data_IF_481714702298
#
_entry.id   IF_481714702298
#
_cell.length_a   1.000
_cell.length_b   1.000
_cell.length_c   1.000
_cell.angle_alpha   90.00
_cell.angle_beta   90.00
_cell.angle_gamma   90.00
#
_symmetry.space_group_name_H-M   'P 1'
#
loop_
_entity.id
_entity.type
_entity.pdbx_description
1 polymer ?
#
# COMPACT_ATOMS: atom_id res chain seq x y z
N UNK A 1 -12.51 1.52 -13.85
CA UNK A 1 -11.10 1.23 -12.76
C UNK A 1 -11.86 0.59 -11.73
N UNK A 2 -11.89 -0.74 -10.96
CA UNK A 2 -12.44 -1.35 -9.99
C UNK A 2 -11.56 -1.00 -8.56
N UNK A 3 -11.60 0.01 -8.22
CA UNK A 3 -11.44 0.78 -7.00
C UNK A 3 -10.91 -0.48 -5.30
N UNK A 4 -11.07 -1.71 -6.18
CA UNK A 4 -11.75 -2.90 -4.83
C UNK A 4 -9.73 -2.80 -4.80
N UNK A 5 -9.02 -3.25 -5.06
CA UNK A 5 -7.16 -3.23 -5.37
C UNK A 5 -6.81 -1.94 -4.90
N UNK A 6 -7.25 -0.88 -5.19
CA UNK A 6 -6.67 0.17 -4.27
C UNK A 6 -7.05 0.72 -3.12
N UNK A 7 -8.56 0.13 -2.90
CA UNK A 7 -9.14 0.45 -1.27
C UNK A 7 -8.96 -0.41 -0.33
N UNK A 8 -8.10 -1.72 -1.38
CA UNK A 8 -7.48 -2.89 -0.03
C UNK A 8 -6.54 -2.44 0.46
N UNK A 9 -5.38 -1.97 -0.03
CA UNK A 9 -4.03 -1.62 0.36
C UNK A 9 -4.52 -0.52 1.66
N UNK A 10 -4.97 0.19 1.97
CA UNK A 10 -4.86 1.38 3.18
C UNK A 10 -5.91 0.33 3.96
N UNK A 11 -6.99 -0.15 3.58
CA UNK A 11 -7.23 -0.88 4.69
C UNK A 11 -6.84 -2.07 5.47
N UNK A 12 -5.42 -3.12 4.48
CA UNK A 12 -5.12 -3.74 4.83
C UNK A 12 -4.27 -3.20 6.06
N UNK A 13 -3.33 -1.90 5.45
CA UNK A 13 -2.57 -1.28 6.66
C UNK A 13 -2.68 -0.41 7.97
N UNK A 14 -4.08 -0.41 7.72
CA UNK A 14 -4.99 -0.19 9.34
C UNK A 14 -5.77 -1.17 10.09
N UNK A 15 -5.88 -2.43 9.35
CA UNK A 15 -5.92 -4.00 9.69
C UNK A 15 -4.71 -4.13 10.61
N UNK A 16 -2.98 -4.19 10.16
CA UNK A 16 -2.21 -4.23 10.32
C UNK A 16 -1.75 -3.72 11.94
N UNK A 17 -2.02 -1.94 11.68
CA UNK A 17 -1.97 -1.30 12.58
C UNK A 17 -2.67 -1.37 13.65
N UNK A 18 -3.77 -2.19 13.50
CA UNK A 18 -4.82 -2.75 15.02
C UNK A 18 -4.57 -3.61 15.57
N UNK A 19 -3.54 -4.96 14.64
CA UNK A 19 -2.79 -5.95 15.01
C UNK A 19 -1.78 -5.75 16.04
N UNK A 20 -0.51 -4.79 15.67
CA UNK A 20 0.09 -4.02 16.06
C UNK A 20 0.16 -3.39 17.53
N UNK A 21 -0.42 -2.40 16.96
CA UNK A 21 -1.54 -2.06 18.50
C UNK A 21 -1.60 -2.79 19.54
N UNK A 22 -2.76 -3.49 19.45
CA UNK A 22 -3.34 -4.63 20.10
C UNK A 22 -1.77 -5.26 20.86
N UNK A 23 -1.26 -5.94 19.73
CA UNK A 23 0.13 -6.70 20.24
C UNK A 23 1.01 -5.91 21.34
N UNK A 24 1.13 -4.60 21.14
CA UNK A 24 2.18 -3.78 22.12
C UNK A 24 1.07 -3.21 23.45
N UNK A 25 -0.07 -3.99 23.73
CA UNK A 25 -0.89 -3.55 24.94
C UNK A 25 -1.93 -2.73 24.83
N UNK A 26 -2.03 -2.19 23.73
CA UNK A 26 -3.09 -1.62 23.30
C UNK A 26 -4.31 -2.07 23.49
N UNK A 27 -4.98 -1.70 24.12
CA UNK A 27 -6.54 -1.74 23.92
C UNK A 27 -7.42 -2.72 23.11
N UNK A 28 -8.27 -3.86 23.12
CA UNK A 28 -9.17 -4.44 22.56
C UNK A 28 -10.63 -3.36 22.55
N UNK A 29 -10.91 -2.91 21.79
CA UNK A 29 -12.11 -2.07 21.21
C UNK A 29 -13.16 -2.69 20.35
N UNK A 30 -14.66 -1.83 20.64
CA UNK A 30 -15.41 -2.91 20.03
C UNK A 30 -14.94 -2.17 18.92
N UNK A 31 -14.84 -0.52 18.05
CA UNK A 31 -14.79 -0.41 17.22
C UNK A 31 -13.40 -1.07 16.06
N UNK A 32 -12.38 -1.69 16.81
CA UNK A 32 -11.16 -2.94 16.63
C UNK A 32 -12.33 -3.98 15.70
N UNK A 33 -13.27 -4.38 16.58
CA UNK A 33 -13.94 -5.63 16.54
C UNK A 33 -14.61 -5.11 15.23
N UNK A 34 -15.13 -4.19 14.94
CA UNK A 34 -16.37 -3.90 14.08
C UNK A 34 -15.47 -3.89 12.51
N UNK A 35 -14.28 -3.29 12.91
CA UNK A 35 -13.18 -3.14 11.69
C UNK A 35 -12.79 -4.59 11.28
N UNK A 36 -12.50 -5.66 11.99
CA UNK A 36 -12.30 -6.58 11.86
C UNK A 36 -12.95 -7.34 11.29
N UNK A 37 -14.18 -7.41 11.46
CA UNK A 37 -15.17 -8.11 11.03
C UNK A 37 -15.51 -7.59 9.67
N UNK A 38 -15.91 -6.21 9.75
CA UNK A 38 -16.19 -5.65 8.22
C UNK A 38 -15.37 -6.00 6.96
N UNK A 39 -13.74 -6.01 7.85
CA UNK A 39 -13.12 -6.44 6.73
C UNK A 39 -12.91 -7.94 5.76
N UNK A 40 -13.38 -8.72 6.53
CA UNK A 40 -13.74 -10.09 6.66
C UNK A 40 -14.87 -9.74 5.67
N UNK A 41 -15.80 -9.39 5.70
CA UNK A 41 -17.03 -9.27 5.01
C UNK A 41 -17.06 -8.55 3.55
N UNK A 42 -15.99 -7.38 3.95
CA UNK A 42 -15.98 -7.11 2.47
C UNK A 42 -15.01 -7.57 1.43
N UNK A 43 -13.92 -8.31 2.20
CA UNK A 43 -12.87 -8.99 1.57
C UNK A 43 -12.76 -10.28 1.66
N UNK A 44 -14.19 -10.92 2.10
CA UNK A 44 -14.13 -12.52 1.99
C UNK A 44 -14.36 -12.98 0.68
N UNK A 45 -14.99 -12.72 0.11
CA UNK A 45 -14.99 -13.06 -2.00
C UNK A 45 -13.36 -13.25 -2.38
N UNK A 46 -13.08 -14.39 -2.70
CA UNK A 46 -11.62 -14.50 -3.38
C UNK A 46 -11.99 -14.33 -4.84
N UNK A 47 -13.13 -14.46 -5.68
CA UNK A 47 -13.53 -14.36 -7.04
C UNK A 47 -13.55 -13.11 -7.28
N UNK A 48 -14.47 -12.27 -6.30
CA UNK A 48 -14.46 -10.90 -6.90
C UNK A 48 -13.04 -10.25 -6.68
N UNK A 49 -12.29 -10.57 -5.72
CA UNK A 49 -10.55 -10.34 -5.70
C UNK A 49 -10.16 -10.56 -6.80
N UNK A 50 -10.32 -11.57 -7.69
CA UNK A 50 -9.41 -12.21 -8.99
C UNK A 50 -10.04 -11.51 -9.92
N UNK A 51 -11.42 -10.86 -10.09
CA UNK A 51 -11.75 -10.59 -11.17
C UNK A 51 -11.84 -8.83 -11.25
N UNK A 52 -11.10 -8.34 -9.46
CA UNK A 52 -10.54 -7.00 -9.79
C UNK A 52 -9.48 -7.08 -9.93
N UNK A 53 -8.60 -7.98 -10.00
CA UNK A 53 -7.12 -8.19 -10.31
C UNK A 53 -6.41 -7.76 -11.98
N UNK A 54 -7.66 -9.06 -12.53
CA UNK A 54 -7.79 -9.31 -14.03
C UNK A 54 -8.31 -7.83 -14.72
N UNK A 55 -9.03 -6.75 -13.88
CA UNK A 55 -9.51 -6.15 -14.55
C UNK A 55 -8.87 -5.10 -14.54
N UNK A 56 -8.06 -4.30 -13.18
CA UNK A 56 -6.86 -3.87 -13.27
C UNK A 56 -5.82 -3.87 -14.28
N UNK A 57 -5.36 -5.27 -14.27
CA UNK A 57 -4.20 -5.26 -15.40
C UNK A 57 -4.51 -5.30 -16.90
N UNK A 58 -5.74 -5.47 -16.84
CA UNK A 58 -6.23 -4.80 -18.33
C UNK A 58 -6.69 -3.52 -18.66
N UNK A 59 -6.61 -2.55 -17.29
CA UNK A 59 -6.69 -1.15 -17.43
C UNK A 59 -5.31 -0.22 -17.19
N UNK A 60 -4.42 -0.96 -16.50
CA UNK A 60 -3.22 0.02 -16.28
C UNK A 60 -2.21 -0.54 -17.00
N UNK A 61 -1.54 0.50 -17.41
CA UNK A 61 0.31 -0.15 -17.64
C UNK A 61 0.95 -1.24 -16.86
N UNK A 62 2.17 -2.02 -17.10
CA UNK A 62 2.59 -2.67 -16.59
C UNK A 62 3.39 -2.00 -15.37
N UNK A 63 3.91 -1.06 -15.55
CA UNK A 63 5.01 -0.34 -14.36
C UNK A 63 3.64 0.11 -12.96
N UNK A 64 2.80 0.75 -13.33
CA UNK A 64 1.85 1.28 -12.82
C UNK A 64 1.23 0.26 -11.95
N UNK A 65 0.51 -1.43 -12.00
CA UNK A 65 -0.15 -1.86 -11.75
C UNK A 65 0.91 -2.82 -10.79
N UNK A 66 2.19 -2.83 -11.11
CA UNK A 66 3.22 -4.13 -10.74
C UNK A 66 3.17 -3.41 -8.91
N UNK A 67 3.59 -1.83 -9.23
CA UNK A 67 3.86 -1.22 -7.61
C UNK A 67 2.97 -0.93 -7.29
N UNK A 68 1.38 -1.28 -7.52
CA UNK A 68 0.30 -1.36 -6.77
C UNK A 68 0.11 -3.06 -6.03
N UNK A 69 0.33 -4.29 -6.74
CA UNK A 69 0.28 -5.34 -6.36
C UNK A 69 1.65 -5.69 -5.66
N UNK A 70 2.73 -5.10 -5.76
CA UNK A 70 3.83 -5.69 -4.41
C UNK A 70 3.30 -4.84 -3.36
N UNK A 71 2.85 -3.50 -3.89
CA UNK A 71 2.42 -3.17 -2.07
C UNK A 71 1.31 -3.65 -1.55
N UNK A 72 0.01 -4.32 -2.06
CA UNK A 72 -0.65 -5.44 -1.59
C UNK A 72 -0.13 -6.29 -1.60
N UNK A 73 0.84 -6.68 -1.97
CA UNK A 73 1.67 -8.38 -1.28
C UNK A 73 2.09 -7.64 -0.59
N UNK A 74 2.74 -6.82 -0.05
CA UNK A 74 3.61 -6.32 1.32
C UNK A 74 2.56 -6.33 2.40
N UNK A 75 1.48 -5.52 2.29
CA UNK A 75 0.49 -5.54 3.33
C UNK A 75 -0.33 -6.61 3.80
N UNK A 76 -0.44 -7.81 2.98
CA UNK A 76 -0.67 -9.20 3.12
C UNK A 76 -0.20 -9.42 3.90
N UNK A 77 1.36 -10.14 3.26
CA UNK A 77 2.36 -10.45 4.10
C UNK A 77 2.75 -10.09 5.62
N UNK A 78 2.44 -9.15 5.91
CA UNK A 78 3.04 -8.25 7.10
C UNK A 78 1.51 -8.85 8.06
N UNK A 79 0.83 -8.86 7.23
CA UNK A 79 -0.78 -9.16 7.87
C UNK A 79 -0.85 -10.74 8.52
N UNK A 80 -0.52 -11.45 7.94
CA UNK A 80 0.00 -13.00 7.78
C UNK A 80 1.32 -13.09 8.80
N UNK A 81 2.22 -12.68 9.09
CA UNK A 81 3.40 -12.45 9.52
C UNK A 81 3.06 -12.03 11.15
N UNK A 82 1.95 -11.07 11.06
CA UNK A 82 1.68 -10.40 12.39
C UNK A 82 1.02 -11.46 13.57
N UNK A 83 -0.56 -12.06 12.26
CA UNK A 83 -1.20 -13.14 12.73
C UNK A 83 -0.23 -14.16 13.43
N UNK A 84 0.86 -14.61 12.77
CA UNK A 84 1.14 -16.07 12.80
C UNK A 84 1.95 -16.01 13.90
N UNK A 85 2.85 -14.46 14.51
CA UNK A 85 3.29 -14.17 15.67
C UNK A 85 2.71 -14.74 16.91
N UNK A 86 1.89 -13.99 16.67
CA UNK A 86 0.71 -13.77 17.76
C UNK A 86 -0.62 -14.40 18.05
N UNK A 87 -0.23 -15.79 17.02
CA UNK A 87 -1.47 -17.04 17.12
C UNK A 87 -2.71 -16.80 18.43
N UNK A 88 -2.15 -17.34 19.38
CA UNK A 88 -2.74 -17.63 20.38
C UNK A 88 -3.35 -16.89 21.18
N UNK A 89 -2.83 -15.42 21.23
CA UNK A 89 -3.05 -14.16 21.60
C UNK A 89 -4.43 -13.70 20.65
N UNK A 90 -4.31 -13.92 19.35
CA UNK A 90 -5.66 -13.35 18.63
C UNK A 90 -6.55 -14.37 18.38
N UNK A 91 -5.98 -15.40 18.45
CA UNK A 91 -6.88 -16.35 18.68
C UNK A 91 -8.24 -16.44 19.76
N UNK A 92 -7.55 -15.57 21.21
CA UNK A 92 -8.31 -15.68 22.14
C UNK A 92 -8.90 -14.48 22.64
N UNK A 93 -9.30 -13.64 21.68
CA UNK A 93 -9.17 -12.21 21.81
C UNK A 93 -10.75 -12.19 22.11
N UNK A 94 -10.85 -11.60 23.55
CA UNK A 94 -12.63 -11.87 24.02
C UNK A 94 -13.32 -10.62 23.23
N UNK A 95 -14.05 -10.94 22.37
CA UNK A 95 -14.92 -10.36 20.96
C UNK A 95 -16.24 -10.23 21.43
N UNK A 96 -16.36 -11.29 22.67
CA UNK A 96 -17.92 -11.87 23.55
C UNK A 96 -17.62 -10.28 24.81
N UNK A 97 -16.55 -10.09 25.20
CA UNK A 97 -16.29 -8.85 26.14
C UNK A 97 -16.51 -7.32 25.12
N UNK A 98 -15.92 -7.00 24.66
CA UNK A 98 -16.45 -5.84 23.87
C UNK A 98 -17.69 -5.91 23.25
N UNK A 99 -18.04 -6.80 22.79
CA UNK A 99 -19.61 -6.66 22.04
C UNK A 99 -20.64 -6.49 23.20
N UNK A 100 -20.44 -7.10 24.21
CA UNK A 100 -21.16 -7.04 25.44
C UNK A 100 -21.56 -5.74 26.29
N UNK A 101 -19.74 -4.67 26.55
CA UNK A 101 -19.51 -3.50 26.94
C UNK A 101 -20.53 -2.62 25.69
N UNK A 102 -19.75 -2.73 24.09
CA UNK A 102 -20.53 -1.66 23.38
C UNK A 102 -22.65 -1.87 23.90
N UNK A 103 -22.90 -3.05 23.52
CA UNK A 103 -24.28 -3.36 24.14
C UNK A 103 -25.23 -2.70 25.47
N UNK A 104 -24.58 -2.50 26.70
CA UNK A 104 -24.37 -2.44 27.77
C UNK A 104 -24.22 -0.91 27.67
N UNK A 105 -23.52 0.15 26.81
CA UNK A 105 -23.54 0.97 26.81
C UNK A 105 -24.51 2.52 27.46
N UNK A 106 -25.76 1.98 26.86
CA UNK A 106 -27.10 2.65 26.74
C UNK A 106 -27.79 2.02 28.77
N UNK A 107 -27.30 1.29 29.21
CA UNK A 107 -28.37 1.16 30.34
C UNK A 107 -28.26 1.66 31.79
N UNK A 108 -27.00 2.50 31.75
CA UNK A 108 -27.12 4.06 32.49
C UNK A 108 -27.78 4.63 32.10
N UNK A 109 -27.59 5.31 31.32
CA UNK A 109 -28.11 6.15 30.40
C UNK A 109 -30.24 6.35 30.66
N UNK A 110 -30.80 5.31 30.04
CA UNK A 110 -31.61 4.22 30.24
C UNK A 110 -32.42 4.37 32.01
N UNK A 111 -31.52 3.85 32.59
CA UNK A 111 -31.81 3.86 34.16
C UNK A 111 -32.11 4.97 34.57
N UNK A 112 -31.10 5.95 34.20
CA UNK A 112 -31.64 7.30 34.65
C UNK A 112 -33.10 8.15 34.31
N UNK A 113 -32.27 8.29 32.68
CA UNK A 113 -33.90 8.66 32.05
C UNK A 113 -35.24 8.27 32.42
N UNK A 114 -35.56 6.57 32.57
CA UNK A 114 -36.30 5.88 33.31
C UNK A 114 -37.19 7.02 34.34
N UNK A 115 -35.84 7.22 35.38
CA UNK A 115 -36.10 7.77 36.86
C UNK A 115 -36.94 9.38 36.48
N UNK A 116 -36.44 10.09 35.89
CA UNK A 116 -36.71 11.53 35.21
C UNK A 116 -38.13 11.11 34.22
N UNK A 117 -38.30 9.81 33.45
CA UNK A 117 -39.56 10.09 33.15
C UNK A 117 -40.46 9.76 34.27
N UNK A 118 -40.39 8.62 34.91
CA UNK A 118 -41.28 8.23 35.89
C UNK A 118 -41.28 9.20 37.18
N UNK A 119 -40.89 10.28 37.37
CA UNK A 119 -41.06 11.76 37.92
C UNK A 119 -42.32 12.54 37.30
N UNK A 120 -41.87 12.99 35.91
CA UNK A 120 -42.90 13.41 35.51
C UNK A 120 -44.55 12.78 34.98
N UNK A 121 -43.90 11.75 34.73
CA UNK A 121 -45.37 10.65 34.73
C UNK A 121 -46.42 10.72 36.30
N UNK A 122 -45.72 11.05 37.16
CA UNK A 122 -46.65 11.47 38.53
C UNK A 122 -47.20 12.41 38.42
N UNK A 123 -46.29 13.36 38.04
CA UNK A 123 -46.77 15.10 38.24
C UNK A 123 -48.11 15.05 36.62
N UNK A 124 -48.10 13.86 36.09
CA UNK A 124 -49.04 14.09 35.43
C UNK A 124 -50.45 13.31 35.88
N UNK A 125 -49.69 12.43 36.63
CA UNK A 125 -50.99 11.41 36.98
C UNK A 125 -52.27 12.12 37.98
N UNK A 126 -51.20 13.17 38.66
CA UNK A 126 -51.34 14.07 39.68
C UNK A 126 -52.36 14.99 39.31
N UNK A 127 -51.61 16.04 38.31
CA UNK A 127 -52.29 16.66 37.70
C UNK A 127 -53.77 16.04 36.51
N UNK A 128 -54.20 14.88 36.39
CA UNK A 128 -55.12 14.26 35.21
C UNK A 128 -56.00 14.25 36.79
N UNK A 129 -55.55 13.27 37.94
CA UNK A 129 -56.52 12.91 38.90
C UNK A 129 -57.23 14.20 39.56
N UNK A 130 -56.64 15.33 39.49
CA UNK A 130 -56.88 16.64 39.99
C UNK A 130 -57.71 17.13 39.02
N UNK A 131 -57.93 17.20 37.78
CA UNK A 131 -58.95 17.27 36.68
C UNK A 131 -60.10 16.60 36.80
N UNK A 132 -59.74 15.20 36.85
CA UNK A 132 -60.97 14.18 37.06
C UNK A 132 -61.76 14.62 38.16
N UNK A 133 -61.70 15.09 39.85
CA UNK A 133 -61.95 15.11 40.88
C UNK A 133 -63.00 16.15 40.43
N UNK A 134 -62.55 16.95 39.36
CA UNK A 134 -63.40 18.61 39.58
C UNK A 134 -65.09 17.98 39.30
N UNK A 135 -65.01 16.95 37.99
CA UNK A 135 -65.88 16.56 37.30
C UNK A 135 -67.06 16.00 38.78
N UNK A 136 -66.55 15.83 39.92
CA UNK A 136 -67.43 15.27 41.06
C UNK A 136 -68.21 16.67 42.23
N UNK A 137 -67.75 17.62 42.14
CA UNK A 137 -68.03 18.76 42.81
C UNK A 137 -68.83 19.99 41.99
N UNK A 138 -69.12 21.17 42.96
CA UNK A 138 -69.59 22.20 42.13
C UNK A 138 -68.30 22.98 41.69
N UNK A 139 -67.82 23.91 40.56
CA UNK A 139 -66.86 24.35 40.76
C UNK A 139 -67.28 25.13 39.22
N UNK A 140 -66.09 26.35 38.90
CA UNK A 140 -66.63 27.09 38.14
C UNK A 140 -65.37 26.90 37.02
N UNK A 141 -66.06 27.51 35.67
CA UNK A 141 -65.16 27.00 34.58
C UNK A 141 -63.61 28.03 34.62
N UNK A 142 -63.36 28.89 35.44
CA UNK A 142 -61.87 29.11 35.72
C UNK A 142 -61.26 28.13 36.04
N UNK A 143 -62.18 27.40 37.02
CA UNK A 143 -60.88 26.31 37.57
C UNK A 143 -60.75 25.11 36.79
N UNK A 144 -61.69 24.86 35.88
CA UNK A 144 -61.63 23.84 35.02
C UNK A 144 -60.79 24.14 33.89
N UNK A 145 -60.56 25.30 33.38
CA UNK A 145 -59.99 26.13 32.15
C UNK A 145 -58.25 25.56 33.06
N UNK A 146 -58.48 25.85 34.54
CA UNK A 146 -56.77 25.90 34.78
C UNK A 146 -56.18 24.63 35.32
N UNK A 147 -56.76 23.97 35.61
CA UNK A 147 -56.33 21.99 35.59
C UNK A 147 -56.47 21.72 34.51
N UNK A 148 -57.08 21.72 32.98
CA UNK A 148 -56.64 21.60 31.57
C UNK A 148 -55.89 22.03 31.47
N UNK A 149 -54.87 23.17 31.72
CA UNK A 149 -53.78 23.85 31.34
C UNK A 149 -52.73 23.68 32.29
N UNK A 150 -53.34 23.09 33.68
CA UNK A 150 -52.22 22.45 33.84
C UNK A 150 -51.84 21.02 33.46
N UNK A 151 -53.18 20.41 33.41
CA UNK A 151 -52.65 18.74 32.67
C UNK A 151 -52.32 18.58 31.60
N UNK A 152 -52.27 20.11 30.37
CA UNK A 152 -51.60 20.08 29.06
C UNK A 152 -50.42 20.38 29.33
N UNK A 153 -50.09 20.94 30.31
CA UNK A 153 -48.35 21.17 30.72
C UNK A 153 -47.90 20.03 30.95
N UNK A 154 -48.12 19.52 32.45
CA UNK A 154 -47.59 18.41 32.43
C UNK A 154 -47.52 16.82 31.62
N UNK A 155 -48.58 16.92 30.52
CA UNK A 155 -48.57 15.78 29.62
C UNK A 155 -47.26 16.48 28.51
N UNK A 156 -46.92 17.38 28.26
CA UNK A 156 -46.33 18.10 27.53
C UNK A 156 -44.81 17.62 27.75
N UNK A 157 -44.51 18.23 29.35
CA UNK A 157 -43.02 17.35 29.52
C UNK A 157 -42.98 16.21 29.94
N UNK A 158 -43.77 15.02 30.21
CA UNK A 158 -43.77 13.69 30.34
C UNK A 158 -43.95 13.05 28.51
N UNK A 159 -44.65 13.85 27.49
CA UNK A 159 -44.38 13.19 26.32
C UNK A 159 -42.68 13.62 25.69
N UNK A 160 -42.39 14.61 26.17
CA UNK A 160 -40.63 15.05 25.60
C UNK A 160 -39.91 13.92 26.31
N UNK A 161 -39.97 13.97 27.76
CA UNK A 161 -39.08 12.62 28.49
C UNK A 161 -39.31 11.61 28.19
N UNK A 162 -40.40 11.36 27.82
CA UNK A 162 -40.95 9.71 27.41
C UNK A 162 -40.36 9.42 25.51
N UNK A 163 -40.15 10.49 25.16
CA UNK A 163 -39.14 10.55 23.49
C UNK A 163 -38.05 10.51 23.62
N UNK A 164 -37.20 11.26 24.66
CA UNK A 164 -36.03 10.60 24.99
C UNK A 164 -35.52 9.44 25.72
N UNK A 165 -36.72 8.76 26.46
CA UNK A 165 -36.46 7.56 26.75
C UNK A 165 -36.62 6.64 25.56
N UNK A 166 -37.51 6.85 24.57
CA UNK A 166 -37.58 5.91 23.28
C UNK A 166 -36.52 6.23 22.74
N UNK A 167 -35.92 7.13 22.03
CA UNK A 167 -34.65 7.61 21.79
C UNK A 167 -33.68 6.40 22.50
N UNK A 168 -33.41 6.22 23.79
CA UNK A 168 -32.26 5.24 24.13
C UNK A 168 -32.12 4.32 23.71
N UNK A 169 -33.31 3.83 24.34
CA UNK A 169 -33.99 2.68 23.36
C UNK A 169 -33.94 2.14 22.50
N UNK A 170 -34.02 2.93 21.04
CA UNK A 170 -33.43 2.12 19.65
C UNK A 170 -32.14 2.58 19.54
N UNK A 171 -31.33 3.47 20.49
CA UNK A 171 -30.16 2.98 20.30
C UNK A 171 -29.34 1.85 21.12
N UNK A 172 -29.95 1.71 21.85
CA UNK A 172 -29.80 0.31 22.78
C UNK A 172 -29.90 -1.00 21.86
N UNK A 173 -30.91 -1.01 20.97
CA UNK A 173 -30.79 -2.06 19.98
C UNK A 173 -29.94 -1.96 18.71
N UNK A 174 -29.84 -0.64 18.27
CA UNK A 174 -29.12 -0.36 17.28
C UNK A 174 -27.70 -0.95 17.66
N UNK A 175 -27.17 -0.66 19.04
CA UNK A 175 -25.89 -1.52 19.65
C UNK A 175 -26.18 -2.79 19.82
N UNK A 176 -27.11 -3.02 20.03
CA UNK A 176 -27.21 -5.00 20.04
C UNK A 176 -27.43 -5.80 18.49
N UNK A 177 -27.94 -5.00 17.44
CA UNK A 177 -27.64 -5.37 16.44
C UNK A 177 -26.28 -5.50 15.85
N UNK A 178 -25.55 -4.17 16.43
CA UNK A 178 -24.16 -4.48 15.94
C UNK A 178 -22.94 -5.07 16.19
N UNK A 179 -23.11 -5.61 17.75
CA UNK A 179 -22.76 -6.19 18.76
C UNK A 179 -23.10 -7.76 17.85
N UNK A 180 -24.73 -8.17 17.69
CA UNK A 180 -24.30 -9.91 17.10
C UNK A 180 -23.58 -9.87 15.75
N UNK A 181 -23.77 -8.73 14.79
CA UNK A 181 -22.75 -8.68 13.45
C UNK A 181 -20.94 -8.76 13.68
N UNK A 182 -20.88 -8.75 15.16
CA UNK A 182 -19.00 -8.66 15.58
C UNK A 182 -18.90 -9.63 16.38
N UNK A 183 -19.58 -10.34 16.77
CA UNK A 183 -19.80 -11.21 18.18
C UNK A 183 -18.37 -12.42 17.36
N UNK A 184 -18.49 -12.76 15.80
CA UNK A 184 -17.68 -14.35 15.66
C UNK A 184 -15.70 -13.40 15.88
N UNK A 185 -14.89 -13.61 16.00
CA UNK A 185 -13.72 -13.39 15.63
C UNK A 185 -13.35 -13.90 14.77
N UNK A 186 -13.04 -13.04 13.77
CA UNK A 186 -12.10 -13.16 12.25
C UNK A 186 -10.84 -13.05 11.96
N UNK A 187 -10.23 -12.91 13.01
CA UNK A 187 -8.46 -12.71 12.80
C UNK A 187 -8.05 -14.13 12.13
N UNK A 188 -8.50 -15.55 12.95
CA UNK A 188 -8.01 -17.08 12.12
C UNK A 188 -8.74 -16.82 10.51
N UNK A 189 -9.92 -16.40 10.38
CA UNK A 189 -10.50 -16.29 8.82
C UNK A 189 -10.02 -15.73 7.83
N UNK A 190 -9.25 -14.65 8.56
CA UNK A 190 -8.62 -13.73 7.78
C UNK A 190 -7.55 -13.64 7.65
N UNK A 191 -6.86 -14.43 8.67
CA UNK A 191 -5.40 -15.15 8.15
C UNK A 191 -5.01 -16.25 6.99
N UNK A 192 -6.62 -16.85 7.20
CA UNK A 192 -6.55 -18.18 5.76
C UNK A 192 -7.29 -17.13 4.13
N UNK A 193 -8.02 -16.32 4.60
CA UNK A 193 -8.02 -15.66 3.33
C UNK A 193 -7.11 -14.44 2.93
N UNK A 194 -6.28 -14.01 3.79
CA UNK A 194 -5.30 -13.64 3.14
C UNK A 194 -4.16 -14.33 2.52
N UNK A 195 -4.05 -15.69 3.06
CA UNK A 195 -3.22 -16.57 2.56
C UNK A 195 -3.51 -17.17 1.27
N UNK A 196 -4.92 -17.20 0.87
CA UNK A 196 -5.77 -17.12 -0.32
C UNK A 196 -5.69 -16.41 -1.51
N UNK A 197 -5.36 -14.89 -0.87
CA UNK A 197 -5.31 -13.69 -1.84
C UNK A 197 -3.92 -13.46 -2.14
N UNK A 198 -2.77 -13.57 -1.68
CA UNK A 198 -1.49 -13.63 -1.26
C UNK A 198 -1.17 -15.06 -2.79
N UNK A 199 -1.93 -15.90 -2.66
CA UNK A 199 -1.78 -17.09 -4.19
C UNK A 199 -2.03 -16.72 -4.92
N UNK A 200 -3.49 -16.15 -5.08
CA UNK A 200 -3.90 -15.77 -6.29
C UNK A 200 -2.85 -14.46 -6.82
N UNK A 201 -2.67 -13.46 -6.05
CA UNK A 201 -1.24 -12.48 -6.14
C UNK A 201 -0.55 -12.79 -6.85
N UNK A 202 0.41 -14.02 -6.56
CA UNK A 202 1.36 -14.80 -7.13
C UNK A 202 1.20 -15.54 -8.03
N UNK A 203 -0.09 -16.03 -8.71
CA UNK A 203 -0.07 -16.71 -9.46
C UNK A 203 -0.27 -15.30 -10.97
N UNK A 204 -0.98 -14.36 -10.82
CA UNK A 204 -0.41 -13.28 -11.69
C UNK A 204 0.98 -12.34 -11.58
N UNK A 205 1.52 -12.53 -10.61
CA UNK A 205 2.79 -11.85 -10.61
C UNK A 205 3.93 -13.05 -11.28
N UNK A 206 3.56 -14.15 -11.10
CA UNK A 206 4.57 -15.29 -11.79
C UNK A 206 4.03 -15.43 -13.29
N UNK A 207 2.74 -15.43 -13.56
CA UNK A 207 1.98 -15.55 -14.77
C UNK A 207 2.79 -13.79 -15.61
N UNK A 208 3.31 -13.28 -14.72
CA UNK A 208 3.81 -11.68 -15.45
C UNK A 208 5.32 -12.52 -15.71
N UNK A 209 6.30 -12.73 -14.84
CA UNK A 209 7.59 -13.69 -15.21
C UNK A 209 7.25 -14.69 -16.07
N UNK A 210 6.41 -15.32 -16.29
CA UNK A 210 6.12 -16.23 -17.48
C UNK A 210 5.20 -15.94 -18.78
N UNK A 211 4.61 -14.70 -18.70
CA UNK A 211 4.59 -14.14 -19.96
C UNK A 211 5.58 -13.40 -20.23
N UNK A 212 6.64 -12.78 -19.97
CA UNK A 212 7.85 -12.08 -19.46
C UNK A 212 8.50 -13.50 -20.20
N UNK A 213 8.50 -14.53 -20.06
CA UNK A 213 9.28 -15.98 -20.39
C UNK A 213 8.74 -16.34 -21.69
N UNK A 214 7.40 -16.20 -22.23
CA UNK A 214 6.69 -16.85 -23.23
C UNK A 214 6.85 -15.55 -24.69
N UNK A 215 6.68 -14.51 -24.05
CA UNK A 215 6.68 -13.52 -25.13
C UNK A 215 8.66 -13.61 -25.67
N UNK A 216 9.65 -13.79 -24.27
CA UNK A 216 11.00 -13.81 -24.93
C UNK A 216 11.17 -15.16 -25.21
N UNK A 217 10.44 -16.10 -25.13
CA UNK A 217 10.57 -17.42 -26.45
C UNK A 217 10.10 -17.71 -27.59
N UNK A 218 9.56 -16.63 -27.98
CA UNK A 218 8.88 -16.61 -28.97
C UNK A 218 9.34 -15.13 -29.80
N UNK A 219 10.15 -14.74 -29.09
CA UNK A 219 11.67 -13.45 -30.30
C UNK A 219 13.07 -13.77 -29.03
N UNK A 220 13.43 -14.84 -28.94
CA UNK A 220 15.04 -15.11 -29.17
C UNK A 220 15.25 -14.29 -27.72
N UNK A 221 15.87 -15.01 -26.25
CA UNK A 221 16.72 -14.84 -25.52
C UNK A 221 17.47 -13.25 -25.01
N UNK A 222 17.11 -12.72 -24.80
CA UNK A 222 17.48 -12.00 -24.02
C UNK A 222 17.07 -11.93 -22.02
N UNK A 223 18.13 -12.11 -21.94
CA UNK A 223 18.43 -11.76 -20.22
C UNK A 223 18.07 -10.10 -20.03
N UNK A 224 17.47 -9.10 -18.90
CA UNK A 224 17.90 -8.41 -18.46
C UNK A 224 18.79 -8.12 -18.66
N UNK A 225 19.77 -7.03 -19.28
CA UNK A 225 21.30 -6.51 -19.36
C UNK A 225 21.78 -6.31 -18.81
N UNK A 226 23.18 -7.13 -18.30
CA UNK A 226 23.87 -6.21 -17.00
C UNK A 226 23.93 -5.51 -17.08
N UNK A 227 23.68 -4.25 -15.91
CA UNK A 227 24.38 -3.04 -15.49
C UNK A 227 25.95 -3.11 -15.39
N UNK A 228 26.61 -3.04 -16.05
CA UNK A 228 28.18 -3.04 -15.71
C UNK A 228 28.51 -1.85 -14.94
N UNK A 229 28.22 -0.46 -15.46
CA UNK A 229 28.40 0.88 -14.69
C UNK A 229 27.33 1.34 -14.15
N UNK A 230 27.99 1.90 -12.76
CA UNK A 230 26.60 3.01 -11.99
C UNK A 230 26.53 4.51 -13.16
N UNK A 231 25.39 5.03 -12.95
CA UNK A 231 25.56 6.08 -14.19
C UNK A 231 26.19 6.92 -13.56
N UNK A 232 26.56 7.36 -12.35
CA UNK A 232 27.85 8.61 -12.05
C UNK A 232 29.19 7.97 -12.71
N UNK A 233 29.59 6.95 -13.03
CA UNK A 233 30.57 6.61 -13.66
C UNK A 233 30.57 7.41 -15.11
N UNK A 234 29.59 6.90 -15.61
CA UNK A 234 29.30 6.99 -17.10
C UNK A 234 29.43 8.33 -17.56
N UNK A 235 28.41 9.35 -16.54
CA UNK A 235 28.31 10.59 -16.84
C UNK A 235 29.54 11.51 -16.38
N UNK A 236 30.76 11.27 -15.56
CA UNK A 236 32.01 11.34 -15.70
C UNK A 236 32.88 11.15 -17.08
N UNK A 237 32.70 10.37 -17.64
CA UNK A 237 33.12 9.53 -19.23
C UNK A 237 33.08 10.29 -20.15
N UNK A 238 31.54 10.18 -19.62
CA UNK A 238 30.79 11.36 -21.03
C UNK A 238 30.99 13.12 -20.98
N UNK A 239 31.31 12.90 -19.97
CA UNK A 239 30.89 14.82 -20.23
C UNK A 239 33.01 15.07 -20.54
N UNK A 240 33.64 14.21 -20.38
CA UNK A 240 35.07 13.99 -20.65
C UNK A 240 35.29 13.72 -23.13
N UNK A 241 34.43 12.59 -23.16
CA UNK A 241 34.68 11.64 -23.86
C UNK A 241 33.25 12.01 -25.18
N UNK A 242 32.38 12.50 -25.02
CA UNK A 242 31.50 12.99 -25.99
C UNK A 242 31.44 14.17 -26.95
N UNK A 243 31.84 13.78 -27.90
CA UNK A 243 32.30 15.00 -28.93
C UNK A 243 33.55 15.10 -28.99
N UNK A 244 34.52 14.25 -28.28
CA UNK A 244 35.67 14.07 -28.15
C UNK A 244 36.48 12.66 -28.63
N UNK A 245 36.07 11.95 -27.78
CA UNK A 245 37.05 10.28 -28.60
C UNK A 245 35.52 9.78 -28.96
N UNK A 246 34.13 9.98 -28.64
CA UNK A 246 32.85 9.70 -29.61
C UNK A 246 32.56 10.70 -30.49
N UNK A 247 31.74 10.14 -31.08
CA UNK A 247 30.63 11.56 -32.27
C UNK A 247 29.49 11.80 -30.85
N UNK A 248 29.06 12.94 -31.41
CA UNK A 248 28.14 13.28 -30.40
C UNK A 248 26.82 12.37 -30.13
N UNK A 249 26.49 11.87 -29.18
CA UNK A 249 25.30 11.05 -28.89
C UNK A 249 24.71 11.37 -27.21
N UNK A 250 23.63 11.42 -27.36
CA UNK A 250 22.40 11.73 -25.93
C UNK A 250 23.46 10.69 -24.92
N UNK A 251 23.42 11.57 -23.42
CA UNK A 251 23.84 10.61 -22.43
C UNK A 251 23.12 9.53 -21.67
N UNK A 252 21.78 9.63 -22.15
CA UNK A 252 20.82 8.19 -22.29
C UNK A 252 21.38 7.27 -23.42
N UNK A 253 21.98 7.23 -24.44
CA UNK A 253 22.08 6.05 -24.98
C UNK A 253 23.92 6.25 -24.85
N UNK A 254 24.33 7.32 -24.33
CA UNK A 254 25.51 6.38 -24.08
C UNK A 254 25.66 5.73 -22.88
N UNK A 255 25.09 6.02 -22.06
CA UNK A 255 24.60 4.92 -21.17
C UNK A 255 24.01 3.73 -21.12
N UNK A 256 23.36 3.43 -22.22
CA UNK A 256 23.06 2.20 -22.44
C UNK A 256 23.81 1.62 -23.57
N UNK A 257 24.51 2.22 -24.34
CA UNK A 257 25.84 1.71 -25.11
C UNK A 257 26.69 0.81 -24.41
N UNK A 258 27.32 1.88 -22.93
CA UNK A 258 28.13 1.34 -22.27
C UNK A 258 28.01 0.38 -21.24
N UNK A 259 26.72 0.13 -20.69
CA UNK A 259 25.69 -1.02 -20.15
C UNK A 259 25.50 -1.68 -21.48
N UNK A 260 25.75 -2.21 -22.59
CA UNK A 260 25.20 -3.11 -23.47
C UNK A 260 24.07 -3.23 -23.48
N UNK A 261 23.33 -2.11 -23.48
CA UNK A 261 21.57 -1.94 -22.95
C UNK A 261 21.19 -1.97 -24.60
N UNK A 262 19.64 -2.19 -24.68
CA UNK A 262 18.67 -1.26 -25.64
C UNK A 262 19.44 0.10 -26.08
N UNK A 263 19.66 0.58 -26.93
CA UNK A 263 19.71 1.76 -26.96
C UNK A 263 19.12 2.60 -28.84
N UNK A 264 18.75 3.58 -28.81
CA UNK A 264 18.07 4.42 -29.96
C UNK A 264 19.43 4.62 -30.97
N UNK A 265 20.73 5.39 -30.52
CA UNK A 265 22.00 5.29 -31.32
C UNK A 265 22.42 4.79 -30.92
N UNK A 266 23.53 4.01 -32.00
CA UNK A 266 24.23 3.63 -31.57
C UNK A 266 26.09 3.99 -31.61
N UNK A 267 26.47 4.10 -30.72
CA UNK A 267 28.25 4.76 -30.21
C UNK A 267 29.01 4.51 -31.26
N UNK A 268 29.67 5.53 -31.60
CA UNK A 268 30.81 5.22 -32.43
C UNK A 268 31.90 6.29 -32.17
N UNK A 269 32.79 5.75 -32.43
CA UNK A 269 34.77 6.27 -32.41
C UNK A 269 34.69 7.24 -33.42
N UNK A 270 34.89 8.63 -32.81
CA UNK A 270 35.44 9.59 -33.99
C UNK A 270 37.14 9.15 -34.62
N UNK A 271 37.32 9.62 -35.89
CA UNK A 271 38.27 9.24 -36.20
C UNK A 271 39.61 9.44 -35.91
N UNK A 272 40.85 8.40 -36.00
CA UNK A 272 41.61 8.54 -35.20
C UNK A 272 41.80 8.40 -33.46
N UNK A 273 40.67 8.29 -33.28
CA UNK A 273 39.98 7.93 -31.42
C UNK A 273 40.74 6.95 -31.37
N UNK A 274 40.54 5.61 -32.07
CA UNK A 274 40.38 3.98 -31.77
C UNK A 274 41.34 3.77 -30.61
N UNK A 275 42.82 4.08 -30.77
CA UNK A 275 43.93 3.77 -29.76
C UNK A 275 43.25 3.92 -27.89
N UNK A 276 43.07 5.31 -28.14
CA UNK A 276 42.26 6.34 -26.71
C UNK A 276 41.21 5.30 -26.12
N UNK A 277 39.86 4.89 -26.92
CA UNK A 277 38.73 4.64 -26.90
C UNK A 277 39.21 2.97 -26.10
N UNK A 278 40.81 2.20 -26.67
CA UNK A 278 41.01 0.84 -26.55
C UNK A 278 41.25 0.80 -25.34
N UNK A 279 42.08 2.50 -24.50
CA UNK A 279 42.80 2.52 -22.99
C UNK A 279 41.57 2.95 -22.28
N UNK A 280 40.53 3.29 -22.66
CA UNK A 280 39.11 3.58 -21.67
C UNK A 280 38.62 2.47 -21.85
N UNK A 281 38.18 1.77 -22.93
CA UNK A 281 37.68 0.15 -22.46
C UNK A 281 38.38 -0.85 -21.49
N UNK A 282 39.87 -0.63 -21.50
CA UNK A 282 40.96 -1.62 -20.24
C UNK A 282 40.28 -0.77 -19.17
N UNK A 283 40.56 0.72 -18.70
CA UNK A 283 40.52 1.24 -17.39
C UNK A 283 39.01 0.69 -17.06
N UNK A 284 37.69 0.86 -17.63
CA UNK A 284 36.29 0.60 -17.29
C UNK A 284 36.52 -0.69 -17.05
N UNK A 285 37.05 -1.85 -18.02
CA UNK A 285 37.31 -3.19 -17.68
C UNK A 285 38.15 -3.57 -16.00
N UNK A 286 38.82 -3.00 -15.93
CA UNK A 286 39.87 -2.75 -14.80
C UNK A 286 38.43 -2.86 -13.17
N UNK A 287 37.60 -1.73 -13.43
CA UNK A 287 36.61 -1.57 -12.74
C UNK A 287 35.58 -2.84 -12.28
N UNK A 288 35.31 -3.82 -13.17
CA UNK A 288 34.74 -4.97 -13.12
C UNK A 288 35.54 -6.31 -12.88
N UNK A 289 34.42 -7.42 -12.09
CA UNK A 289 35.08 -8.66 -11.26
C UNK A 289 35.34 -9.30 -13.17
N UNK A 290 36.62 -10.12 -12.90
CA UNK A 290 36.81 -11.03 -14.33
C UNK A 290 36.15 -11.83 -14.68
N UNK A 291 34.77 -12.16 -14.42
CA UNK A 291 34.00 -13.27 -15.45
C UNK A 291 33.20 -11.87 -16.29
N UNK A 292 32.35 -10.57 -15.82
CA UNK A 292 31.98 -9.81 -16.17
C UNK A 292 32.85 -8.78 -17.32
N UNK A 293 34.21 -8.49 -16.97
CA UNK A 293 35.47 -7.87 -17.66
C UNK A 293 35.35 -8.31 -18.98
N UNK A 294 35.73 -10.00 -19.33
CA UNK A 294 35.84 -10.41 -20.17
C UNK A 294 34.42 -10.37 -21.04
N UNK A 295 33.59 -10.79 -20.68
CA UNK A 295 32.20 -11.30 -21.51
C UNK A 295 32.14 -9.32 -22.40
N UNK A 296 31.74 -8.31 -20.70
CA UNK A 296 31.52 -6.66 -21.53
C UNK A 296 32.54 -5.99 -22.55
N UNK A 297 33.95 -6.57 -22.28
CA UNK A 297 35.12 -6.43 -23.09
C UNK A 297 34.32 -6.81 -24.42
N UNK A 298 34.66 -7.73 -24.82
CA UNK A 298 34.45 -8.63 -25.80
C UNK A 298 33.16 -7.99 -26.67
N UNK A 299 32.11 -7.21 -25.69
CA UNK A 299 30.71 -7.35 -26.57
C UNK A 299 30.71 -5.56 -27.00
N UNK A 300 31.34 -4.82 -26.17
CA UNK A 300 31.91 -3.69 -26.59
C UNK A 300 32.83 -3.57 -27.79
N UNK A 301 33.88 -3.82 -27.63
CA UNK A 301 34.61 -4.22 -28.64
C UNK A 301 34.02 -4.49 -30.04
N UNK A 302 32.87 -5.43 -29.90
CA UNK A 302 32.20 -6.07 -31.22
C UNK A 302 30.96 -4.47 -31.23
N UNK A 303 31.13 -3.88 -30.79
CA UNK A 303 29.50 -2.88 -31.00
C UNK A 303 30.58 -1.44 -31.50
N UNK A 304 31.73 -1.43 -31.00
CA UNK A 304 32.73 0.10 -31.50
C UNK A 304 33.15 -0.49 -32.57
N UNK A 305 33.36 -1.79 -33.18
CA UNK A 305 34.42 -2.21 -34.70
C UNK A 305 36.01 -2.28 -34.20
N UNK A 306 36.15 -2.58 -32.91
CA UNK A 306 37.62 -2.82 -32.60
C UNK A 306 37.97 -4.43 -32.59
N UNK A 307 38.61 -4.38 -33.26
CA UNK A 307 39.32 -6.31 -33.66
C UNK A 307 40.48 -6.74 -32.13
N UNK A 308 40.06 -7.58 -31.79
CA UNK A 308 41.10 -8.54 -30.89
C UNK A 308 42.68 -7.80 -30.94
N UNK A 309 43.12 -8.39 -31.98
CA UNK A 309 44.32 -7.74 -32.51
C UNK A 309 44.58 -6.33 -32.44
N UNK A 310 43.86 -5.45 -32.57
CA UNK A 310 44.25 -4.25 -33.10
C UNK A 310 44.30 -3.72 -31.05
N UNK A 311 43.24 -4.28 -30.06
CA UNK A 311 42.90 -3.53 -29.34
C UNK A 311 44.14 -4.43 -28.77
N UNK A 312 44.48 -5.80 -28.25
CA UNK A 312 46.39 -5.92 -28.09
C UNK A 312 47.02 -5.48 -28.38
N UNK A 313 47.80 -4.78 -29.73
CA UNK A 313 48.61 -3.82 -29.72
C UNK A 313 48.36 -2.67 -28.91
N UNK A 314 47.34 -2.03 -28.61
CA UNK A 314 46.85 -0.75 -28.58
C UNK A 314 46.15 -0.15 -27.53
N UNK A 315 45.63 -1.00 -26.67
CA UNK A 315 45.16 -0.38 -25.63
C UNK A 315 45.80 0.19 -24.56
N UNK A 316 47.42 0.33 -24.43
CA UNK A 316 48.38 0.62 -23.62
C UNK A 316 49.13 1.92 -24.48
N UNK A 317 48.60 2.18 -25.86
CA UNK A 317 49.00 3.22 -26.62
C UNK A 317 49.65 4.60 -26.14
N UNK A 318 48.05 4.74 -25.26
CA UNK A 318 48.29 6.07 -24.27
C UNK A 318 49.13 6.30 -23.13
N UNK A 319 49.76 5.33 -22.44
CA UNK A 319 50.54 5.11 -21.50
C UNK A 319 51.99 4.24 -21.64
N UNK A 320 51.80 3.99 -22.99
CA UNK A 320 53.61 3.64 -23.72
C UNK A 320 54.80 4.65 -23.40
N UNK A 321 55.79 3.92 -23.50
CA UNK A 321 57.09 4.61 -22.74
C UNK A 321 57.58 5.80 -23.74
N UNK A 322 56.81 6.20 -24.86
CA UNK A 322 56.67 7.70 -25.56
C UNK A 322 55.20 7.55 -25.79
N UNK A 323 54.64 8.04 -25.22
CA UNK A 323 52.70 8.56 -25.68
C UNK A 323 53.25 10.32 -26.75
N UNK A 324 52.24 10.61 -27.22
CA UNK A 324 51.95 11.87 -27.74
C UNK A 324 51.14 12.77 -26.55
N UNK A 325 51.33 14.06 -26.64
CA UNK A 325 51.45 14.66 -25.73
C UNK A 325 49.72 15.07 -25.92
N UNK A 326 48.63 14.22 -26.74
CA UNK A 326 47.57 14.62 -26.43
C UNK A 326 46.80 13.14 -25.93
N UNK A 327 47.89 12.04 -26.07
CA UNK A 327 47.91 10.28 -25.50
C UNK A 327 47.84 10.35 -23.99
N UNK A 328 49.07 11.24 -23.53
CA UNK A 328 49.34 11.78 -21.97
C UNK A 328 48.09 12.31 -21.21
N UNK A 329 47.61 13.81 -22.23
CA UNK A 329 46.66 14.09 -21.48
C UNK A 329 45.60 13.69 -21.41
N UNK A 330 44.98 12.93 -22.19
CA UNK A 330 43.91 12.00 -22.18
C UNK A 330 44.13 11.11 -21.25
N UNK A 331 44.95 10.18 -21.05
CA UNK A 331 45.37 9.27 -20.39
C UNK A 331 45.62 9.60 -18.31
N UNK A 332 45.88 11.10 -18.73
CA UNK A 332 45.68 11.84 -16.97
C UNK A 332 44.17 12.37 -16.64
N UNK A 333 43.81 12.54 -17.43
CA UNK A 333 42.19 13.03 -17.47
C UNK A 333 41.24 11.63 -17.20
N UNK A 334 41.75 10.51 -18.01
CA UNK A 334 40.63 8.88 -17.83
C UNK A 334 41.22 9.11 -15.88
N UNK A 335 42.43 9.08 -15.94
CA UNK A 335 43.03 8.66 -14.40
C UNK A 335 42.10 9.22 -13.33
N UNK A 336 41.99 10.40 -13.36
CA UNK A 336 41.31 11.50 -12.45
C UNK A 336 40.00 10.63 -12.38
N UNK A 337 39.09 10.17 -13.05
CA UNK A 337 37.90 9.73 -13.10
C UNK A 337 38.08 8.21 -12.55
N UNK A 338 39.02 7.33 -12.78
CA UNK A 338 39.01 5.90 -12.26
C UNK A 338 39.83 5.90 -11.20
N UNK A 339 40.15 6.90 -10.28
CA UNK A 339 40.95 6.84 -9.07
C UNK A 339 40.33 6.87 -7.78
#
# INVERSE_FOLDING_TARGET
MDERITSMIPRYGKLNKIYTEIMSGGSFSFEKQQFISGFYREYGDTQTFETALISLILEMDATHYSVLLNSLKREIENNISTYNTCKEFFDRLDTGYVCRQHESRFDWGIDRQMKVTNEYYRELMEANGSLEAVGFREHDRQEEELLERRYERCKREYDKEKARLDELYKQKEQAKREALQCLKNHCGDICRLSGSLLAILEKYLTDQKKKEGEEKEAVTAQTTPPTYFPMKLLSAVYEKCNGEQFEAVSELDFYANMNLQPYESRLKIRPREKARVCYLIFLMGETLPKPDREKWKEDIMNLLGIDDTYYKSKYKEPVSDFPSDSNQEFAKEMRSIFR
#
